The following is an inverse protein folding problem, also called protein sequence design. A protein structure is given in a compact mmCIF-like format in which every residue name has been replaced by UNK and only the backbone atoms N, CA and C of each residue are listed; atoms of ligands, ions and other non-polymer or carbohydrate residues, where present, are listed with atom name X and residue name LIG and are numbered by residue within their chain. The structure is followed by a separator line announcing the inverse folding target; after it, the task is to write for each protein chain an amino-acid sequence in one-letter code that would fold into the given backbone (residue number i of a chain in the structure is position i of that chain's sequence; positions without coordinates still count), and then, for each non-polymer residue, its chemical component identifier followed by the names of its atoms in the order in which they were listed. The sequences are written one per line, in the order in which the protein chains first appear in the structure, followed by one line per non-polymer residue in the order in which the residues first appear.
data_IF_951583321895
#
_entry.id   IF_951583321895
#
_cell.length_a   1.000
_cell.length_b   1.000
_cell.length_c   1.000
_cell.angle_alpha   90.00
_cell.angle_beta   90.00
_cell.angle_gamma   90.00
#
_symmetry.space_group_name_H-M   'P 1'
#
loop_
_entity.id
_entity.type
_entity.pdbx_description
1 polymer ?
#
# COMPACT_ATOMS: atom_id res chain seq x y z
N UNK A 1 13.12 6.45 31.76
CA UNK A 1 13.16 6.33 30.83
C UNK A 1 11.90 6.37 29.99
N UNK A 2 12.29 7.75 29.22
CA UNK A 2 10.89 8.46 28.69
C UNK A 2 10.79 7.60 27.34
N UNK A 3 10.10 6.69 26.84
CA UNK A 3 9.50 6.14 25.74
C UNK A 3 9.47 7.02 24.54
N UNK A 4 10.24 7.48 24.09
CA UNK A 4 10.30 8.65 22.84
C UNK A 4 9.36 8.46 22.09
N UNK A 5 8.34 9.30 22.17
CA UNK A 5 7.96 9.17 20.85
C UNK A 5 8.04 10.41 20.09
N UNK A 6 7.77 10.18 18.79
CA UNK A 6 8.12 11.65 17.57
C UNK A 6 7.53 12.30 17.69
N UNK A 7 8.22 13.63 17.97
CA UNK A 7 7.28 14.97 18.34
C UNK A 7 7.02 16.27 17.26
N UNK A 8 7.93 15.36 15.83
CA UNK A 8 7.61 16.18 14.82
C UNK A 8 7.86 15.75 13.67
N UNK A 9 7.55 15.55 12.58
CA UNK A 9 8.45 14.81 11.25
C UNK A 9 8.59 16.09 10.32
N UNK A 10 9.69 15.62 9.51
CA UNK A 10 10.56 16.53 8.48
C UNK A 10 10.84 15.37 7.37
N UNK A 11 10.50 15.79 6.17
CA UNK A 11 11.05 15.12 5.56
C UNK A 11 12.03 15.41 4.62
N UNK A 12 12.57 14.09 4.48
CA UNK A 12 14.49 14.80 3.18
C UNK A 12 14.27 14.33 1.84
N UNK A 13 14.37 15.62 1.21
CA UNK A 13 13.74 15.60 -0.30
C UNK A 13 15.13 15.49 -1.48
N UNK A 14 15.60 14.53 -2.45
CA UNK A 14 16.51 14.86 -3.11
C UNK A 14 16.17 16.22 -4.56
N UNK A 15 16.51 17.14 -4.39
CA UNK A 15 16.22 18.14 -5.41
C UNK A 15 17.92 18.32 -6.37
N UNK A 16 17.50 17.55 -7.18
CA UNK A 16 18.42 18.10 -8.49
C UNK A 16 19.59 17.39 -8.05
N UNK A 17 19.90 16.30 -7.03
CA UNK A 17 21.36 15.93 -6.70
C UNK A 17 21.34 16.16 -5.43
N UNK A 18 21.06 17.74 -4.44
CA UNK A 18 21.48 18.23 -3.17
C UNK A 18 19.81 17.73 -2.40
N UNK A 19 20.77 17.09 -1.14
CA UNK A 19 19.58 16.51 -0.03
C UNK A 19 19.02 18.00 0.53
N UNK A 20 18.01 18.05 1.02
CA UNK A 20 17.01 19.08 1.33
C UNK A 20 16.42 18.68 2.80
N UNK A 21 16.48 19.10 3.38
CA UNK A 21 14.71 18.98 4.82
C UNK A 21 14.05 20.01 4.60
N UNK A 22 12.48 19.35 4.51
CA UNK A 22 11.22 20.43 4.50
C UNK A 22 11.18 21.18 5.79
N UNK A 23 10.56 22.31 5.79
CA UNK A 23 9.81 22.44 7.28
C UNK A 23 9.40 21.74 8.31
N UNK A 24 9.56 20.93 9.47
CA UNK A 24 9.22 20.48 10.11
C UNK A 24 8.10 20.80 10.76
N UNK A 25 7.36 19.66 10.70
CA UNK A 25 5.30 19.29 10.99
C UNK A 25 6.00 19.32 12.58
N UNK A 26 5.60 20.05 13.57
CA UNK A 26 5.08 20.09 14.96
C UNK A 26 4.02 19.60 15.41
N UNK A 27 4.03 18.35 15.72
CA UNK A 27 2.89 17.37 16.57
C UNK A 27 2.88 17.89 18.27
N UNK A 28 1.28 18.39 17.82
CA UNK A 28 0.46 18.57 19.43
C UNK A 28 0.25 17.39 20.46
N UNK A 29 1.07 17.59 20.68
CA UNK A 29 0.90 15.73 22.07
C UNK A 29 -0.01 15.90 22.58
N UNK A 30 -0.62 16.43 23.07
CA UNK A 30 -2.35 17.22 23.58
C UNK A 30 -3.19 16.38 22.39
N UNK A 31 -2.86 15.89 21.43
CA UNK A 31 -4.21 15.29 20.55
C UNK A 31 -4.23 13.73 20.31
N UNK A 32 -5.17 13.33 20.14
CA UNK A 32 -5.04 11.53 19.86
C UNK A 32 -5.90 11.56 18.51
N UNK A 33 -5.64 10.08 18.31
CA UNK A 33 -6.55 9.84 16.78
C UNK A 33 -7.62 10.39 16.76
N UNK A 34 -8.32 10.20 18.04
CA UNK A 34 -9.50 10.23 18.25
C UNK A 34 -10.10 11.86 18.05
N UNK A 35 -9.17 13.07 18.71
CA UNK A 35 -9.44 14.30 18.45
C UNK A 35 -8.96 14.78 16.65
N UNK A 36 -8.19 13.93 16.14
CA UNK A 36 -7.83 14.06 14.99
C UNK A 36 -8.94 13.78 14.08
N UNK A 37 -9.99 12.87 14.04
CA UNK A 37 -10.66 12.52 14.04
C UNK A 37 -11.79 13.40 13.36
N UNK A 38 -12.59 13.36 14.84
CA UNK A 38 -13.30 14.61 15.15
C UNK A 38 -12.84 16.10 14.59
N UNK A 39 -11.59 16.92 14.36
CA UNK A 39 -11.07 18.02 13.68
C UNK A 39 -11.13 17.87 12.48
N UNK A 40 -11.23 16.79 11.76
CA UNK A 40 -10.95 16.62 10.35
C UNK A 40 -11.89 17.46 9.37
N UNK A 41 -12.57 18.06 9.95
CA UNK A 41 -13.55 19.15 8.83
C UNK A 41 -12.75 20.34 8.54
N UNK A 42 -12.17 20.56 10.12
CA UNK A 42 -11.47 22.17 10.34
C UNK A 42 -9.84 22.24 10.11
N UNK A 43 -9.50 21.09 10.41
CA UNK A 43 -7.97 20.91 10.50
C UNK A 43 -7.41 20.38 8.73
N UNK A 44 -6.29 21.22 8.65
CA UNK A 44 -5.98 21.46 7.29
C UNK A 44 -5.23 19.15 7.14
N UNK A 45 -5.13 18.71 6.17
CA UNK A 45 -5.15 17.67 5.28
C UNK A 45 -3.84 17.65 5.83
N UNK A 46 -2.63 18.18 5.54
CA UNK A 46 -1.22 17.82 6.10
C UNK A 46 -0.73 17.98 7.17
N UNK A 47 -1.74 18.49 8.20
CA UNK A 47 -1.55 18.10 9.64
C UNK A 47 -2.18 16.82 10.06
N UNK A 48 -3.13 16.51 9.70
CA UNK A 48 -4.11 15.25 10.08
C UNK A 48 -3.19 14.58 9.24
N UNK A 49 -2.96 14.29 8.16
CA UNK A 49 -2.12 13.21 7.73
C UNK A 49 -0.60 12.69 8.60
N UNK A 50 -0.14 14.11 8.51
CA UNK A 50 1.52 13.97 9.37
C UNK A 50 1.44 13.27 11.15
N UNK A 51 0.46 13.92 11.61
CA UNK A 51 -0.60 13.56 12.93
C UNK A 51 -0.03 12.45 13.20
N UNK A 52 -1.39 11.53 12.44
CA UNK A 52 -1.37 10.28 11.96
C UNK A 52 -0.41 9.77 12.13
N UNK A 53 0.20 9.80 11.10
CA UNK A 53 1.26 9.10 11.00
C UNK A 53 2.42 9.55 12.30
N UNK A 54 2.42 10.21 12.80
CA UNK A 54 3.33 10.30 14.33
C UNK A 54 2.72 9.47 15.24
N UNK A 55 1.07 9.30 15.35
CA UNK A 55 0.54 8.63 16.91
C UNK A 55 0.44 7.16 16.32
N UNK A 56 1.23 7.26 14.95
CA UNK A 56 0.87 5.28 14.45
C UNK A 56 2.73 4.75 14.35
N UNK A 57 3.73 5.46 14.58
CA UNK A 57 5.00 5.32 14.47
C UNK A 57 5.66 4.13 15.85
N UNK A 58 4.75 3.33 16.63
CA UNK A 58 4.79 2.18 17.09
C UNK A 58 3.99 1.35 17.18
N UNK A 59 4.04 0.37 15.58
CA UNK A 59 3.09 -0.46 15.60
C UNK A 59 2.76 -1.31 16.41
N UNK A 60 3.92 -1.68 17.26
CA UNK A 60 3.37 -2.74 18.32
C UNK A 60 3.15 -2.21 19.42
N UNK A 61 2.53 -1.10 19.68
CA UNK A 61 1.63 -0.50 21.14
C UNK A 61 0.32 -0.13 20.96
N UNK A 62 -0.08 -0.28 19.24
CA UNK A 62 -1.90 0.45 18.40
C UNK A 62 -2.24 -0.41 19.13
N UNK A 63 -4.00 -0.35 19.59
CA UNK A 63 -4.73 -1.07 19.75
C UNK A 63 -5.78 -1.32 18.36
N UNK A 64 -6.79 -2.50 18.18
CA UNK A 64 -7.89 -2.43 17.38
C UNK A 64 -8.69 -1.07 17.48
N UNK A 65 -8.94 0.10 18.65
CA UNK A 65 -9.17 0.88 18.64
C UNK A 65 -8.68 2.13 18.02
N UNK A 66 -7.19 2.10 18.00
CA UNK A 66 -6.12 2.78 17.06
C UNK A 66 -6.30 2.54 15.60
N UNK A 67 -6.22 1.61 15.27
CA UNK A 67 -6.22 0.72 14.08
C UNK A 67 -7.23 0.96 13.39
N UNK A 68 -8.50 0.96 14.03
CA UNK A 68 -9.45 1.26 13.08
C UNK A 68 -9.94 3.00 13.36
N UNK A 69 -9.50 3.83 14.04
CA UNK A 69 -9.69 5.44 14.10
C UNK A 69 -8.75 5.44 12.96
N UNK A 70 -7.60 5.25 12.96
CA UNK A 70 -6.49 5.95 11.88
C UNK A 70 -7.37 5.03 10.63
N UNK A 71 -7.77 3.82 10.20
CA UNK A 71 -7.80 3.44 9.13
C UNK A 71 -9.21 4.51 8.42
N UNK A 72 -10.22 4.64 9.71
CA UNK A 72 -11.38 6.11 9.46
C UNK A 72 -10.65 7.54 8.90
N UNK A 73 -9.35 7.87 9.51
CA UNK A 73 -9.07 9.09 9.63
C UNK A 73 -8.39 8.96 7.92
N UNK A 74 -7.23 8.01 7.61
CA UNK A 74 -7.16 7.63 6.35
C UNK A 74 -8.12 7.56 4.74
N UNK A 75 -9.21 7.04 5.64
CA UNK A 75 -10.70 7.33 4.34
C UNK A 75 -10.77 8.16 4.48
N UNK A 76 -10.77 9.18 5.01
CA UNK A 76 -11.12 10.77 4.56
C UNK A 76 -10.14 11.27 3.96
N UNK A 77 -9.17 11.19 4.73
CA UNK A 77 -8.58 11.89 3.63
C UNK A 77 -7.73 11.62 2.61
N UNK A 78 -7.92 9.99 2.11
CA UNK A 78 -7.66 9.88 0.63
C UNK A 78 -8.77 9.86 -0.26
N UNK A 79 -10.12 10.27 0.77
CA UNK A 79 -11.50 10.10 0.45
C UNK A 79 -11.16 10.60 -1.86
N UNK A 80 -10.44 11.68 -1.35
CA UNK A 80 -10.88 12.88 -3.49
C UNK A 80 -8.64 12.43 -3.23
N UNK A 81 -8.56 11.70 -3.63
CA UNK A 81 -6.79 11.91 -3.80
C UNK A 81 -6.58 12.96 -5.27
N UNK A 82 -7.91 13.59 -5.91
CA UNK A 82 -7.66 14.59 -6.87
C UNK A 82 -7.12 16.12 -5.83
N UNK A 83 -7.17 16.00 -4.66
CA UNK A 83 -7.11 17.66 -3.80
C UNK A 83 -6.08 17.21 -2.86
N UNK A 84 -5.43 15.71 -2.98
CA UNK A 84 -4.14 15.76 -1.88
C UNK A 84 -3.07 16.13 -2.85
N UNK A 85 -1.89 16.73 -1.92
CA UNK A 85 -0.55 16.85 -2.00
C UNK A 85 -0.09 15.78 -2.39
N UNK A 86 1.43 15.55 -2.52
CA UNK A 86 2.01 14.61 -2.73
C UNK A 86 2.77 14.44 -1.33
N UNK A 87 2.92 15.21 -0.28
CA UNK A 87 3.65 15.07 1.11
C UNK A 87 2.17 14.56 2.19
N UNK A 88 1.12 14.73 1.24
CA UNK A 88 0.01 14.08 2.35
C UNK A 88 0.00 12.41 2.19
N UNK A 89 0.00 12.91 0.53
CA UNK A 89 0.17 10.76 0.25
C UNK A 89 1.15 10.16 0.78
N UNK A 90 2.23 10.56 0.93
CA UNK A 90 3.26 10.19 2.05
C UNK A 90 2.94 10.15 2.69
N UNK A 91 2.54 10.58 3.72
CA UNK A 91 2.57 10.43 4.67
C UNK A 91 0.94 9.74 5.25
N UNK A 92 -0.42 9.51 4.29
CA UNK A 92 -1.23 8.50 4.05
C UNK A 92 -0.83 6.98 4.32
N UNK A 93 0.47 7.01 3.24
CA UNK A 93 0.90 5.45 2.77
C UNK A 93 2.11 4.86 3.91
N UNK A 94 3.13 6.01 4.47
CA UNK A 94 3.63 5.63 5.42
C UNK A 94 2.95 4.60 6.59
N UNK A 95 1.79 6.10 7.24
CA UNK A 95 0.83 5.45 7.75
C UNK A 95 0.27 4.18 7.91
N UNK A 96 -0.39 3.53 6.93
CA UNK A 96 -1.08 2.31 6.30
C UNK A 96 0.08 1.33 6.80
N UNK A 97 1.19 1.66 5.97
CA UNK A 97 2.78 0.84 6.63
C UNK A 97 2.24 0.39 7.74
N UNK A 98 2.40 1.34 8.90
CA UNK A 98 2.61 1.21 10.26
C UNK A 98 1.34 0.21 10.67
N UNK A 99 0.25 0.46 9.65
CA UNK A 99 -0.97 -0.32 10.41
C UNK A 99 -0.86 -1.56 9.67
N UNK A 100 -0.27 -2.25 8.56
CA UNK A 100 0.24 -3.30 8.20
C UNK A 100 1.18 -3.82 9.34
N UNK A 101 1.69 -3.35 10.20
CA UNK A 101 3.13 -4.03 10.99
C UNK A 101 2.61 -4.12 12.55
N UNK A 102 1.06 -3.82 12.82
CA UNK A 102 0.52 -4.46 13.97
C UNK A 102 0.69 -6.33 14.20
N UNK A 103 0.53 -6.18 15.72
CA UNK A 103 -0.11 -7.65 15.69
C UNK A 103 -1.08 -7.97 14.60
N UNK A 104 -0.64 -9.65 14.62
CA UNK A 104 -1.68 -9.81 13.70
C UNK A 104 -3.24 -10.31 13.86
N UNK A 105 -3.39 -10.76 15.36
CA UNK A 105 -4.65 -10.64 15.63
C UNK A 105 -5.31 -9.45 15.33
N UNK A 106 -4.79 -8.61 15.72
CA UNK A 106 -5.43 -7.07 14.92
C UNK A 106 -5.54 -6.84 14.10
N UNK A 107 -4.32 -7.54 12.62
CA UNK A 107 -4.71 -7.66 11.03
C UNK A 107 -6.01 -8.08 11.33
N UNK A 108 -6.32 -9.55 11.43
CA UNK A 108 -7.14 -9.95 11.66
C UNK A 108 -8.85 -10.01 11.41
N UNK A 109 -8.71 -9.24 13.28
CA UNK A 109 -10.10 -8.62 13.76
C UNK A 109 -10.21 -7.23 12.71
N UNK A 110 -9.20 -6.49 12.25
CA UNK A 110 -9.89 -5.32 11.29
C UNK A 110 -9.73 -5.42 10.06
N UNK A 111 -9.56 -6.98 9.60
CA UNK A 111 -9.34 -7.10 8.48
C UNK A 111 -10.39 -6.51 6.87
N UNK A 112 -11.58 -6.72 6.98
CA UNK A 112 -12.40 -5.99 6.20
C UNK A 112 -12.31 -4.64 5.97
N UNK A 113 -11.59 -3.66 7.28
CA UNK A 113 -11.39 -2.03 7.08
C UNK A 113 -10.20 -1.81 6.65
N UNK A 114 -9.17 -2.85 6.47
CA UNK A 114 -7.88 -2.98 6.23
C UNK A 114 -8.19 -2.90 4.18
N UNK A 115 -8.71 -3.66 4.22
CA UNK A 115 -9.11 -3.95 2.57
C UNK A 115 -9.80 -2.90 1.71
N UNK A 116 -10.59 -2.13 2.14
CA UNK A 116 -10.99 -0.99 2.15
C UNK A 116 -9.82 0.04 2.10
N UNK A 117 -9.33 0.13 2.86
CA UNK A 117 -8.07 1.08 3.00
C UNK A 117 -7.17 0.62 2.06
N UNK A 118 -7.02 -0.68 1.29
CA UNK A 118 -6.38 -1.47 0.19
C UNK A 118 -6.82 -0.41 -1.14
N UNK A 119 -8.12 -0.46 -1.13
CA UNK A 119 -8.78 0.51 -2.59
C UNK A 119 -8.33 1.76 -2.64
N UNK A 120 -8.49 2.64 -1.50
CA UNK A 120 -7.79 4.27 -0.96
C UNK A 120 -6.70 4.31 -1.95
N UNK A 121 -5.59 3.30 -1.51
CA UNK A 121 -4.21 3.97 -1.84
C UNK A 121 -4.37 2.93 -3.35
N UNK A 122 -5.03 2.30 -3.44
CA UNK A 122 -4.63 1.56 -5.08
C UNK A 122 -5.25 3.03 -6.14
N UNK A 123 -6.71 3.90 -5.73
CA UNK A 123 -7.20 4.93 -6.02
C UNK A 123 -6.32 6.26 -6.40
N UNK A 124 -5.42 6.01 -5.36
CA UNK A 124 -4.29 7.45 -5.16
C UNK A 124 -3.33 7.29 -5.70
N UNK A 125 -3.25 5.69 -6.21
CA UNK A 125 -1.87 5.90 -7.24
C UNK A 125 -2.05 6.10 -8.50
N UNK A 126 -3.25 6.36 -8.96
CA UNK A 126 -3.42 6.66 -9.98
C UNK A 126 -3.71 8.34 -10.41
N UNK A 127 -3.67 9.15 -9.07
CA UNK A 127 -3.26 10.58 -9.58
C UNK A 127 -1.67 11.48 -8.67
N UNK A 128 -1.10 10.38 -7.93
CA UNK A 128 -0.07 10.41 -7.18
C UNK A 128 1.11 10.10 -7.92
N UNK A 129 2.53 10.86 -8.18
CA UNK A 129 3.70 10.39 -8.60
C UNK A 129 4.25 9.49 -6.93
N UNK A 130 3.90 8.36 -6.58
CA UNK A 130 4.48 7.57 -5.34
C UNK A 130 5.62 6.85 -5.50
N UNK A 131 6.85 7.07 -4.68
CA UNK A 131 8.08 5.42 -4.77
C UNK A 131 8.18 5.58 -2.98
N UNK A 132 7.28 4.48 -2.52
CA UNK A 132 7.67 4.28 -1.45
C UNK A 132 7.51 2.76 -1.16
N UNK A 133 8.44 2.58 0.13
CA UNK A 133 9.06 1.55 0.61
C UNK A 133 8.92 1.37 1.98
N UNK A 134 8.41 0.15 2.92
CA UNK A 134 8.07 -0.24 4.03
C UNK A 134 8.26 -1.51 4.30
N UNK A 135 7.85 -2.20 5.38
CA UNK A 135 8.22 -3.55 5.51
C UNK A 135 7.53 -4.76 5.11
N UNK A 136 6.09 -4.16 5.01
CA UNK A 136 5.25 -4.80 4.35
C UNK A 136 4.29 -4.42 3.30
N UNK A 137 5.15 -3.66 2.35
CA UNK A 137 4.51 -2.62 1.31
C UNK A 137 5.16 -2.21 0.67
N UNK A 138 5.18 -2.00 -1.14
CA UNK A 138 6.08 -1.37 -1.30
C UNK A 138 5.11 -0.77 -2.57
N UNK A 139 5.28 0.62 -2.90
CA UNK A 139 3.94 1.38 -3.44
C UNK A 139 4.79 2.62 -4.82
N UNK A 140 4.76 1.70 -6.11
CA UNK A 140 5.20 3.02 -6.98
C UNK A 140 4.29 3.48 -8.05
N UNK A 141 4.19 4.55 -8.11
CA UNK A 141 3.12 5.28 -9.00
C UNK A 141 4.27 6.25 -10.21
N UNK A 142 4.15 6.03 -11.27
CA UNK A 142 4.71 7.02 -12.03
C UNK A 142 4.01 7.57 -13.19
N UNK A 143 3.87 8.73 -13.77
CA UNK A 143 3.39 9.14 -15.25
C UNK A 143 4.17 8.39 -16.13
N UNK A 144 4.17 7.47 -17.11
CA UNK A 144 5.30 6.58 -18.02
C UNK A 144 5.09 7.44 -19.09
N UNK A 145 6.32 8.02 -18.91
CA UNK A 145 7.13 9.23 -20.19
C UNK A 145 7.89 8.02 -21.02
N UNK A 146 7.35 7.06 -21.70
CA UNK A 146 8.34 6.09 -22.43
C UNK A 146 8.79 5.09 -21.26
N UNK A 147 8.67 3.69 -21.07
CA UNK A 147 9.07 2.73 -21.37
C UNK A 147 10.45 2.80 -19.66
N UNK A 148 9.56 2.94 -18.53
CA UNK A 148 10.46 2.67 -17.47
C UNK A 148 10.49 1.18 -16.63
N UNK A 149 11.96 1.31 -16.37
CA UNK A 149 12.13 0.00 -15.51
C UNK A 149 11.70 -0.19 -14.00
N UNK A 150 10.80 -0.74 -13.42
CA UNK A 150 11.07 -0.35 -11.88
C UNK A 150 11.57 -1.69 -11.11
N UNK A 151 12.56 -1.00 -10.70
CA UNK A 151 13.52 -2.05 -9.93
C UNK A 151 13.24 -2.29 -8.75
N UNK A 152 12.95 -3.35 -8.34
CA UNK A 152 12.62 -3.72 -6.88
C UNK A 152 11.36 -4.12 -6.41
N UNK A 153 10.40 -3.88 -7.28
CA UNK A 153 9.35 -4.68 -7.21
C UNK A 153 8.85 -6.37 -8.06
N UNK A 154 10.39 -6.37 -8.72
CA UNK A 154 9.98 -7.79 -9.00
C UNK A 154 9.44 -7.36 -10.76
N UNK A 155 8.87 -6.31 -10.99
CA UNK A 155 8.89 -5.74 -12.38
C UNK A 155 8.93 -5.22 -13.19
N UNK A 156 9.80 -6.03 -14.10
CA UNK A 156 10.40 -5.70 -15.15
C UNK A 156 10.55 -4.53 -16.00
N UNK A 157 8.93 -4.46 -16.50
CA UNK A 157 8.96 -3.45 -17.73
C UNK A 157 7.60 -3.26 -18.09
N UNK A 158 6.54 -2.35 -18.54
CA UNK A 158 5.66 -1.86 -19.03
C UNK A 158 5.60 -0.90 -20.02
N UNK A 159 4.97 -1.35 -21.08
CA UNK A 159 5.13 -0.55 -22.31
C UNK A 159 3.59 0.49 -22.31
N UNK A 160 3.32 1.82 -21.94
CA UNK A 160 2.27 2.43 -22.87
C UNK A 160 2.74 3.90 -22.29
N UNK A 161 2.60 4.62 -23.71
CA UNK A 161 2.59 5.66 -23.99
C UNK A 161 1.31 6.51 -23.16
N UNK A 162 1.88 7.70 -22.66
CA UNK A 162 0.39 8.61 -22.07
C UNK A 162 -0.60 7.80 -20.73
N UNK A 163 -0.01 7.33 -20.48
CA UNK A 163 -0.53 6.31 -19.00
C UNK A 163 0.08 6.72 -17.69
N UNK A 164 -0.81 6.30 -16.30
CA UNK A 164 -0.27 6.73 -14.98
C UNK A 164 -0.25 5.33 -15.23
N UNK A 165 0.82 4.71 -14.68
CA UNK A 165 0.66 3.16 -13.70
C UNK A 165 1.11 3.24 -12.18
N UNK A 166 0.34 2.74 -11.48
CA UNK A 166 0.32 2.70 -9.85
C UNK A 166 0.75 0.80 -9.74
N UNK A 167 1.67 0.61 -9.36
CA UNK A 167 2.25 -1.07 -9.02
C UNK A 167 2.30 -0.91 -7.04
N UNK A 168 1.51 -1.93 -6.43
CA UNK A 168 1.81 -2.35 -5.08
C UNK A 168 1.55 -3.38 -4.75
N UNK A 169 2.75 -3.80 -4.25
CA UNK A 169 3.38 -5.27 -3.58
C UNK A 169 2.96 -4.96 -2.11
N UNK A 170 2.21 -5.85 -1.88
CA UNK A 170 1.94 -6.39 -0.23
C UNK A 170 2.79 -7.33 -0.26
N UNK A 171 3.83 -7.51 0.83
CA UNK A 171 4.77 -8.82 1.19
C UNK A 171 4.04 -9.45 1.83
N UNK A 172 3.31 -9.13 2.79
CA UNK A 172 1.81 -10.63 3.69
C UNK A 172 0.26 -9.64 2.79
N UNK A 173 -0.36 -11.16 2.84
CA UNK A 173 -1.59 -10.98 2.17
C UNK A 173 -2.75 -11.36 3.56
N UNK A 174 -2.38 -11.07 4.84
CA UNK A 174 -3.25 -11.46 6.09
C UNK A 174 -4.28 -10.43 6.19
N UNK A 175 -4.62 -9.65 5.63
CA UNK A 175 -5.73 -8.43 5.40
C UNK A 175 -6.65 -8.89 4.06
N UNK A 176 -6.10 -9.48 2.98
CA UNK A 176 -7.20 -9.88 1.61
C UNK A 176 -8.14 -10.89 2.69
N UNK A 177 -9.48 -10.62 2.00
CA UNK A 177 -10.14 -11.94 2.36
C UNK A 177 -9.37 -13.42 1.48
N UNK A 178 -9.46 -14.22 2.27
CA UNK A 178 -8.63 -15.54 1.54
C UNK A 178 -10.52 -16.31 1.55
N UNK A 179 -10.75 -17.00 0.33
CA UNK A 179 -11.62 -18.02 0.00
C UNK A 179 -11.55 -18.86 1.17
N UNK A 180 -12.79 -19.13 1.96
CA UNK A 180 -13.05 -20.29 3.07
C UNK A 180 -12.89 -21.66 2.54
N UNK A 181 -11.56 -21.85 2.53
CA UNK A 181 -10.80 -23.17 2.78
C UNK A 181 -11.11 -23.77 4.05
N UNK A 182 -11.76 -25.30 4.05
CA UNK A 182 -12.24 -25.70 5.55
C UNK A 182 -10.66 -26.29 6.33
N UNK A 183 -9.40 -26.00 5.99
CA UNK A 183 -8.10 -26.12 6.34
C UNK A 183 -6.98 -25.02 6.63
N UNK A 184 -6.37 -24.89 7.67
CA UNK A 184 -6.00 -23.88 8.06
C UNK A 184 -4.60 -23.44 7.88
N UNK A 185 -4.57 -23.30 7.10
CA UNK A 185 -3.22 -22.93 5.90
C UNK A 185 -2.97 -21.30 5.74
N UNK A 186 -2.79 -20.63 6.87
CA UNK A 186 -2.07 -19.26 6.62
C UNK A 186 -1.47 -19.01 5.51
N UNK A 187 -1.15 -18.47 4.43
CA UNK A 187 -0.79 -18.64 3.22
C UNK A 187 0.01 -17.09 3.29
N UNK A 188 1.66 -17.57 3.51
CA UNK A 188 2.44 -16.29 3.49
C UNK A 188 2.57 -16.48 1.92
N UNK A 189 1.57 -14.93 1.52
CA UNK A 189 1.10 -15.17 -0.10
C UNK A 189 1.69 -13.45 -0.66
N UNK A 190 2.28 -12.78 -1.41
CA UNK A 190 2.76 -11.65 -1.53
C UNK A 190 1.31 -11.21 -2.86
N UNK A 191 1.05 -10.56 -2.65
CA UNK A 191 -0.20 -10.09 -3.75
C UNK A 191 0.46 -8.36 -4.25
N UNK A 192 0.85 -8.73 -5.74
CA UNK A 192 0.55 -7.54 -6.03
C UNK A 192 0.01 -7.28 -7.26
N UNK A 193 -0.77 -5.20 -6.79
CA UNK A 193 -2.01 -4.57 -7.67
C UNK A 193 -1.45 -4.01 -8.24
N UNK A 194 -1.94 -4.21 -9.81
CA UNK A 194 -1.32 -2.73 -10.56
C UNK A 194 -2.84 -1.92 -11.13
N UNK A 195 -2.75 -0.83 -11.18
CA UNK A 195 -3.43 0.15 -11.71
C UNK A 195 -2.85 1.03 -12.85
N UNK A 196 -3.82 1.13 -13.53
CA UNK A 196 -3.60 2.07 -14.99
C UNK A 196 -5.12 3.05 -14.93
N UNK A 197 -4.42 4.19 -14.67
CA UNK A 197 -5.45 5.65 -15.39
C UNK A 197 -5.69 5.37 -16.59
N UNK A 198 -6.84 5.67 -17.47
CA UNK A 198 -7.18 5.84 -18.66
C UNK A 198 -6.39 5.33 -19.45
N UNK A 199 -7.20 3.65 -19.72
CA UNK A 199 -6.78 3.48 -20.86
C UNK A 199 -7.58 4.24 -22.10
N UNK A 200 -7.34 4.98 -22.69
CA UNK A 200 -8.34 5.63 -23.71
C UNK A 200 -8.64 5.21 -24.85
N UNK A 201 -7.66 4.02 -25.36
CA UNK A 201 -7.74 3.15 -25.60
C UNK A 201 -7.82 1.60 -25.41
N UNK A 202 -8.54 0.11 -25.99
CA UNK A 202 -8.53 -0.98 -25.62
C UNK A 202 -6.77 -1.38 -25.19
N UNK A 203 -7.07 -2.41 -24.02
CA UNK A 203 -5.66 -2.92 -23.69
C UNK A 203 -5.32 -4.17 -24.79
N UNK A 204 -4.65 -3.65 -26.33
CA UNK A 204 -4.73 -4.26 -27.03
C UNK A 204 -3.58 -5.50 -26.59
N UNK A 205 -2.86 -5.54 -26.23
CA UNK A 205 -2.00 -5.93 -25.69
C UNK A 205 -2.17 -6.54 -24.01
N UNK A 206 -1.37 -7.79 -23.29
CA UNK A 206 -2.07 -8.28 -22.03
C UNK A 206 -0.87 -7.55 -21.43
N UNK A 207 -1.28 -6.98 -20.45
CA UNK A 207 -0.56 -6.74 -19.01
C UNK A 207 0.71 -7.87 -18.60
N UNK A 208 2.11 -7.83 -19.16
CA UNK A 208 3.17 -9.23 -18.93
C UNK A 208 3.75 -8.72 -17.23
N UNK A 209 3.32 -9.04 -16.82
CA UNK A 209 4.10 -8.75 -15.67
C UNK A 209 5.48 -10.03 -15.20
N UNK A 210 6.80 -9.93 -15.70
CA UNK A 210 7.41 -10.81 -15.33
C UNK A 210 8.34 -10.62 -13.92
N UNK A 211 8.24 -11.69 -12.81
CA UNK A 211 8.64 -12.06 -11.62
C UNK A 211 10.01 -12.24 -11.77
N UNK A 212 10.95 -11.43 -10.99
CA UNK A 212 12.37 -12.35 -10.90
C UNK A 212 12.37 -13.74 -10.35
N UNK A 213 12.98 -14.46 -11.14
CA UNK A 213 13.20 -15.99 -10.59
C UNK A 213 13.74 -16.21 -9.09
N UNK A 214 14.77 -15.55 -8.65
CA UNK A 214 15.11 -15.33 -7.37
C UNK A 214 13.92 -14.48 -6.33
N UNK A 215 13.00 -14.67 -6.83
CA UNK A 215 11.63 -13.96 -5.60
C UNK A 215 10.62 -14.83 -5.88
N UNK A 216 10.22 -15.80 -6.82
CA UNK A 216 10.05 -17.16 -6.71
C UNK A 216 10.34 -18.42 -5.81
N UNK A 217 11.32 -18.71 -6.00
CA UNK A 217 11.94 -19.62 -5.45
C UNK A 217 11.37 -19.64 -3.70
N UNK A 218 11.57 -18.44 -3.29
CA UNK A 218 11.14 -18.54 -2.11
C UNK A 218 9.90 -18.05 -1.51
N UNK A 219 8.99 -17.22 -2.05
CA UNK A 219 7.63 -17.21 -1.78
C UNK A 219 6.22 -17.33 -2.84
N UNK A 220 5.44 -17.46 -2.31
CA UNK A 220 4.29 -18.17 -2.81
C UNK A 220 3.31 -16.93 -3.13
N UNK A 221 2.89 -16.60 -4.41
CA UNK A 221 2.84 -15.53 -5.11
C UNK A 221 1.23 -16.12 -5.43
N UNK A 222 0.12 -14.98 -5.19
CA UNK A 222 -1.22 -14.65 -5.79
C UNK A 222 -1.02 -13.36 -6.33
N UNK A 223 -0.89 -13.48 -7.42
CA UNK A 223 -1.14 -12.07 -8.42
C UNK A 223 -3.03 -11.85 -8.10
N UNK A 224 -3.50 -11.05 -7.49
CA UNK A 224 -4.73 -10.29 -6.58
C UNK A 224 -4.28 -9.43 -7.85
N UNK A 225 -5.79 -9.25 -8.43
CA UNK A 225 -6.38 -7.65 -9.10
C UNK A 225 -5.11 -7.19 -10.24
N UNK A 226 -5.88 -7.12 -11.69
CA UNK A 226 -5.52 -6.51 -12.35
C UNK A 226 -6.60 -5.20 -12.33
N UNK A 227 -6.58 -4.12 -11.96
CA UNK A 227 -7.84 -3.44 -11.76
C UNK A 227 -8.18 -2.47 -13.05
N UNK A 228 -8.45 -3.02 -14.44
CA UNK A 228 -8.72 -2.24 -15.27
C UNK A 228 -9.67 -1.42 -15.34
N UNK A 229 -9.92 0.11 -14.99
CA UNK A 229 -11.45 0.99 -14.85
C UNK A 229 -11.17 1.39 -16.33
N UNK A 230 -12.64 1.07 -16.86
CA UNK A 230 -13.27 2.03 -18.23
C UNK A 230 -14.32 2.71 -17.47
N UNK A 231 -14.50 3.69 -18.02
CA UNK A 231 -15.71 4.94 -17.44
C UNK A 231 -16.72 3.72 -17.64
N UNK A 232 -17.79 3.92 -16.73
CA UNK A 232 -18.81 3.31 -16.34
C UNK A 232 -19.80 2.63 -17.30
N UNK A 233 -20.39 1.28 -16.77
CA UNK A 233 -20.25 0.81 -15.71
C UNK A 233 -19.07 -0.48 -15.44
N UNK A 234 -17.92 -0.11 -14.91
CA UNK A 234 -17.11 -0.72 -14.43
C UNK A 234 -16.56 -2.09 -14.31
N UNK A 235 -16.65 -2.71 -15.57
CA UNK A 235 -15.77 -4.19 -15.20
C UNK A 235 -14.34 -4.18 -14.47
N UNK A 236 -14.23 -4.45 -13.54
CA UNK A 236 -13.17 -4.93 -12.96
C UNK A 236 -13.18 -6.14 -13.14
N UNK A 237 -11.89 -6.73 -13.88
CA UNK A 237 -12.03 -8.06 -14.21
C UNK A 237 -10.57 -8.63 -12.99
N UNK A 238 -11.27 -9.02 -12.40
CA UNK A 238 -9.98 -9.58 -11.04
C UNK A 238 -9.63 -10.91 -11.79
N UNK A 239 -8.12 -10.59 -12.29
CA UNK A 239 -7.57 -12.22 -12.87
C UNK A 239 -6.92 -12.55 -11.79
N UNK A 240 -6.83 -13.45 -10.87
CA UNK A 240 -6.17 -14.00 -9.56
C UNK A 240 -5.46 -15.30 -10.38
N UNK A 241 -4.40 -14.94 -10.32
CA UNK A 241 -3.39 -16.08 -10.64
C UNK A 241 -2.70 -16.56 -9.62
N UNK A 242 -3.22 -17.71 -9.36
CA UNK A 242 -2.49 -18.54 -7.68
C UNK A 242 -1.72 -19.56 -8.17
N UNK A 243 0.00 -19.40 -8.74
CA UNK A 243 0.89 -20.31 -8.36
C UNK A 243 0.83 -21.20 -7.09
N UNK A 244 0.41 -22.06 -7.22
CA UNK A 244 0.50 -23.28 -6.46
C UNK A 244 1.82 -24.13 -6.95
N UNK A 245 3.21 -24.04 -6.35
CA UNK A 245 4.13 -24.86 -6.39
C UNK A 245 3.27 -26.16 -5.69
N UNK A 246 2.97 -27.52 -6.19
CA UNK A 246 3.21 -28.30 -5.52
C UNK A 246 4.45 -28.77 -5.05
N UNK A 247 4.75 -29.11 -3.17
CA UNK A 247 5.37 -29.31 -2.82
C UNK A 247 5.77 -30.96 -3.04
N UNK A 248 7.33 -30.83 -3.77
CA UNK A 248 7.43 -32.66 -3.50
C UNK A 248 8.08 -32.65 -2.50
N UNK A 249 6.62 -33.37 -1.78
CA UNK A 249 7.39 -34.25 -0.32
C UNK A 249 8.65 -35.51 -1.13
N UNK A 250 9.38 -35.01 -0.63
CA UNK A 250 11.02 -35.63 -0.42
C UNK A 250 10.76 -37.02 0.35
N UNK A 251 10.15 -38.35 0.18
CA UNK A 251 10.31 -39.31 0.40
C UNK A 251 11.68 -39.61 1.06
N UNK A 252 11.90 -39.66 1.99
CA UNK A 252 13.55 -40.06 2.55
C UNK A 252 13.12 -41.15 2.12
N UNK A 253 13.89 -42.30 1.21
CA UNK A 253 14.22 -43.64 1.08
C UNK A 253 15.23 -43.83 2.15
N UNK A 254 14.86 -44.30 3.26
CA UNK A 254 16.18 -45.40 3.84
C UNK A 254 16.63 -45.89 3.93
N UNK A 255 17.90 -45.98 3.24
CA UNK A 255 18.88 -47.13 2.79
C UNK A 255 19.25 -47.53 4.25
#
# INVERSE_FOLDING_TARGET
MVDGSPLATRQCVLNNGNLSLTEPVLFDCSKSLQSILDDLTTLNITTAASATLVLTSKPQSLTVKDVTTTTHILSKIMQDPTQLKQEDSIYSIKTFCNILEVKQDIIIEVQEKLSSLADYVENMTRFVDLDQECSQMAVRSNRADSTKHVNGLGVVSYQMPDAQFGFILYKDALFFPTPKKKDSYVMKTQVISAVVNEPTKSLTSPVTIKLRKKQMERSYFAVVSIGVAWGVPALIAIITISVTQPKRLYRQKEM
#
